data_IF_211723073656
#
_entry.id   IF_211723073656
#
_cell.length_a   1.000
_cell.length_b   1.000
_cell.length_c   1.000
_cell.angle_alpha   90.00
_cell.angle_beta   90.00
_cell.angle_gamma   90.00
#
_symmetry.space_group_name_H-M   'P 1'
#
loop_
_entity.id
_entity.type
_entity.pdbx_description
1 polymer ?
#
# COMPACT_ATOMS: atom_id res chain seq x y z
N UNK A 1 9.03 15.83 0.42
CA UNK A 1 7.85 15.15 0.79
C UNK A 1 6.82 16.22 0.81
N UNK A 2 5.68 15.87 0.24
CA UNK A 2 4.81 17.29 0.76
C UNK A 2 4.80 17.28 2.08
N UNK A 3 4.44 18.75 3.11
CA UNK A 3 3.99 19.09 4.07
C UNK A 3 2.42 18.18 4.37
N UNK A 4 1.69 17.89 3.79
CA UNK A 4 0.98 17.07 4.10
C UNK A 4 0.88 15.54 4.48
N UNK A 5 1.74 15.20 3.77
CA UNK A 5 2.75 13.62 3.82
C UNK A 5 3.45 14.00 5.20
N UNK A 6 3.85 14.53 6.08
CA UNK A 6 4.43 14.56 7.37
C UNK A 6 4.01 14.64 7.99
N UNK A 7 2.25 15.00 8.50
CA UNK A 7 0.97 14.64 8.91
C UNK A 7 0.46 12.96 9.30
N UNK A 8 1.08 12.02 7.88
CA UNK A 8 0.47 10.77 7.81
C UNK A 8 1.37 10.29 9.35
N UNK A 9 0.23 9.55 9.65
CA UNK A 9 0.24 7.95 10.65
C UNK A 9 1.57 7.67 10.28
N UNK A 10 2.23 6.46 11.14
CA UNK A 10 3.75 6.17 10.88
C UNK A 10 3.42 4.27 9.64
N UNK A 11 1.83 4.07 9.71
CA UNK A 11 1.32 3.06 8.84
C UNK A 11 0.62 3.64 7.73
N UNK A 12 -0.01 4.80 7.60
CA UNK A 12 0.37 5.43 6.13
C UNK A 12 1.19 5.53 5.28
N UNK A 13 2.35 6.06 6.54
CA UNK A 13 3.87 6.54 5.71
C UNK A 13 4.29 4.84 5.00
N UNK A 14 4.08 3.77 5.51
CA UNK A 14 4.34 2.54 4.86
C UNK A 14 3.40 2.39 3.82
N UNK A 15 2.47 2.06 4.02
CA UNK A 15 1.43 2.25 3.02
C UNK A 15 1.98 3.11 1.75
N UNK A 16 1.86 4.44 1.63
CA UNK A 16 2.49 4.98 0.30
C UNK A 16 3.54 4.97 0.18
N UNK A 17 4.76 4.42 0.73
CA UNK A 17 6.06 3.43 0.74
C UNK A 17 5.89 2.70 -0.08
N UNK A 18 4.49 1.67 -0.33
CA UNK A 18 4.49 0.31 -1.19
C UNK A 18 3.75 0.82 -2.59
N UNK A 19 2.59 2.07 -2.11
CA UNK A 19 2.24 1.82 -3.76
C UNK A 19 3.16 2.90 -4.17
N UNK A 20 3.84 3.52 -3.73
CA UNK A 20 5.01 4.31 -4.56
C UNK A 20 6.49 3.40 -5.55
N UNK A 21 6.17 2.14 -4.63
CA UNK A 21 7.12 1.40 -5.08
C UNK A 21 6.42 0.76 -6.20
N UNK A 22 5.16 0.13 -5.88
CA UNK A 22 4.19 -0.38 -6.49
C UNK A 22 4.41 0.98 -8.32
N UNK A 23 3.59 1.61 -8.11
CA UNK A 23 4.05 2.31 -9.15
C UNK A 23 4.96 2.99 -10.38
N UNK A 24 6.19 2.78 -9.48
CA UNK A 24 7.21 3.35 -9.90
C UNK A 24 8.13 1.70 -10.94
N UNK A 25 7.47 0.90 -10.21
CA UNK A 25 8.18 -0.99 -10.86
C UNK A 25 6.58 -1.16 -11.56
N UNK A 26 5.78 -0.43 -12.14
CA UNK A 26 4.23 -0.64 -12.49
C UNK A 26 4.35 -1.63 -13.87
N UNK A 27 5.48 -0.93 -14.62
CA UNK A 27 5.93 -2.12 -15.68
C UNK A 27 6.90 -3.33 -15.96
N UNK A 28 7.13 -3.49 -14.31
CA UNK A 28 7.47 -4.93 -14.23
C UNK A 28 7.07 -5.75 -13.46
N UNK A 29 5.79 -5.02 -12.82
CA UNK A 29 5.23 -6.10 -11.60
C UNK A 29 3.96 -6.02 -12.17
N UNK A 30 3.24 -5.40 -13.40
CA UNK A 30 1.84 -5.73 -14.18
C UNK A 30 2.05 -7.48 -14.61
N UNK A 31 0.88 -8.24 -13.84
CA UNK A 31 0.66 -9.55 -14.18
C UNK A 31 1.76 -10.51 -13.45
N UNK A 32 2.68 -9.78 -12.11
CA UNK A 32 3.16 -10.89 -11.92
C UNK A 32 2.51 -10.28 -10.28
N UNK A 33 3.03 -11.88 -9.68
CA UNK A 33 2.61 -11.91 -8.13
C UNK A 33 3.99 -11.09 -7.48
N UNK A 34 3.02 -10.74 -6.45
CA UNK A 34 3.92 -9.69 -5.87
C UNK A 34 3.77 -9.90 -4.63
N UNK A 35 5.01 -10.23 -3.57
CA UNK A 35 4.79 -10.36 -2.20
C UNK A 35 5.65 -9.57 -1.29
N UNK A 36 4.65 -9.19 -0.46
CA UNK A 36 5.35 -7.92 0.18
C UNK A 36 5.44 -8.48 1.77
N UNK A 37 6.25 -7.90 1.87
CA UNK A 37 6.81 -8.72 3.41
C UNK A 37 6.39 -7.59 4.39
N UNK A 38 5.73 -6.90 5.00
CA UNK A 38 5.70 -6.00 6.27
C UNK A 38 5.65 -6.38 7.51
N UNK A 39 6.04 -5.83 8.64
CA UNK A 39 5.99 -5.94 9.69
C UNK A 39 4.39 -5.75 10.52
N UNK A 40 3.91 -5.13 9.54
CA UNK A 40 2.47 -4.71 9.99
C UNK A 40 1.16 -4.95 9.29
N UNK A 41 0.70 -5.82 10.50
CA UNK A 41 -0.51 -5.91 10.67
C UNK A 41 -1.83 -5.31 10.14
N UNK A 42 -1.50 -4.12 10.76
CA UNK A 42 -2.09 -2.85 10.39
C UNK A 42 -2.19 -2.33 8.70
N UNK A 43 -1.29 -3.10 7.76
CA UNK A 43 -2.05 -3.50 6.15
C UNK A 43 -2.64 -3.89 5.66
N UNK A 44 -3.03 -5.17 6.39
CA UNK A 44 -3.86 -5.90 6.13
C UNK A 44 -5.33 -5.69 6.87
N UNK A 45 -5.41 -4.65 8.13
CA UNK A 45 -6.35 -4.16 8.94
C UNK A 45 -7.22 -3.11 7.43
N UNK A 46 -6.07 -2.26 7.11
CA UNK A 46 -6.31 -0.78 6.40
C UNK A 46 -6.70 -1.43 5.19
N UNK A 47 -6.38 -2.13 3.86
CA UNK A 47 -7.04 -2.79 3.49
C UNK A 47 -8.46 -3.41 3.58
N UNK A 48 -8.99 -4.24 4.80
CA UNK A 48 -9.98 -4.81 4.74
C UNK A 48 -10.97 -3.54 5.36
N UNK A 49 -10.38 -2.25 5.82
CA UNK A 49 -11.52 -0.93 5.78
C UNK A 49 -11.71 -0.40 4.77
N UNK A 50 -12.73 -0.33 4.02
CA UNK A 50 -13.03 0.86 2.97
C UNK A 50 -13.33 2.06 3.14
N UNK A 51 -13.83 2.20 4.57
CA UNK A 51 -13.90 3.27 5.23
C UNK A 51 -12.86 4.83 5.31
N UNK A 52 -12.45 4.84 4.47
CA UNK A 52 -11.10 5.91 4.96
C UNK A 52 -11.21 7.20 3.27
N UNK A 53 -10.22 8.07 3.69
CA UNK A 53 -10.46 9.41 3.32
C UNK A 53 -10.10 9.33 1.70
N UNK A 54 -10.70 9.72 0.99
CA UNK A 54 -10.62 9.77 -0.79
C UNK A 54 -9.28 9.25 -1.19
N UNK A 55 -8.13 10.12 -0.46
CA UNK A 55 -6.94 9.13 -1.19
C UNK A 55 -6.20 7.79 -1.08
N UNK A 56 -7.52 6.91 0.62
CA UNK A 56 -6.96 5.64 0.44
C UNK A 56 -7.81 4.85 -0.12
N UNK A 57 -9.03 5.55 -0.52
CA UNK A 57 -10.14 4.52 -2.04
C UNK A 57 -8.59 4.43 -2.96
N UNK A 58 -8.33 5.84 -3.05
CA UNK A 58 -7.59 5.84 -5.07
C UNK A 58 -6.31 4.46 -4.31
N UNK A 59 -5.53 4.79 -3.13
CA UNK A 59 -4.86 3.88 -3.17
C UNK A 59 -5.18 2.66 -3.35
N UNK A 60 -5.99 1.70 -2.56
CA UNK A 60 -7.03 0.55 -2.93
C UNK A 60 -7.18 0.23 -3.87
N UNK A 61 -7.69 0.83 -4.86
CA UNK A 61 -8.13 0.65 -6.32
C UNK A 61 -6.92 0.58 -7.03
N UNK A 62 -5.68 1.60 -6.99
CA UNK A 62 -4.48 0.86 -7.54
C UNK A 62 -3.68 -0.39 -6.70
N UNK A 63 -4.15 -0.44 -5.83
CA UNK A 63 -3.92 -1.85 -5.11
C UNK A 63 -4.37 -3.12 -5.44
N UNK A 64 -5.63 -2.70 -6.12
CA UNK A 64 -6.34 -3.71 -6.51
C UNK A 64 -6.01 -4.10 -8.33
N UNK A 65 -5.54 -3.55 -9.00
CA UNK A 65 -5.04 -3.71 -9.86
C UNK A 65 -3.41 -5.04 -10.60
N UNK A 66 -2.91 -5.00 -8.66
CA UNK A 66 -1.57 -5.86 -8.61
C UNK A 66 -2.27 -6.79 -7.47
N UNK A 67 -1.42 -8.37 -8.06
CA UNK A 67 -1.72 -9.86 -7.25
C UNK A 67 -0.77 -9.49 -5.97
N UNK A 68 -1.13 -8.30 -5.30
CA UNK A 68 -0.29 -8.82 -3.74
C UNK A 68 -0.32 -9.53 -2.78
N UNK A 69 0.54 -10.06 -2.33
CA UNK A 69 0.14 -11.09 -1.33
C UNK A 69 1.03 -10.65 -0.60
N UNK A 70 0.24 -10.45 1.27
CA UNK A 70 1.06 -9.78 2.47
C UNK A 70 1.01 -10.57 3.18
N UNK A 71 2.51 -10.54 3.22
CA UNK A 71 2.90 -11.91 4.57
C UNK A 71 3.74 -11.50 5.53
N UNK A 72 3.41 -11.30 6.60
CA UNK A 72 4.15 -10.92 8.12
C UNK A 72 5.50 -11.21 8.09
N UNK A 73 6.65 -10.65 8.10
CA UNK A 73 8.27 -10.65 8.88
C UNK A 73 8.13 -11.41 10.31
N UNK A 74 8.21 -12.71 9.95
CA UNK A 74 8.24 -13.89 10.90
C UNK A 74 9.58 -13.08 11.73
#
# INVERSE_FOLDING_TARGET
MDPAQQNYTTIEKELFAIVFALDKFRSYLLNSKIVVFSNHAALRYLLKKPNAKPRLIRWMLLLQEFNIEIKDKK
#
